data_IF_815989696537
#
_entry.id   IF_815989696537
#
_cell.length_a   1.000
_cell.length_b   1.000
_cell.length_c   1.000
_cell.angle_alpha   90.00
_cell.angle_beta   90.00
_cell.angle_gamma   90.00
#
_symmetry.space_group_name_H-M   'P 1'
#
loop_
_entity.id
_entity.type
_entity.pdbx_description
1 polymer ?
#
# COMPACT_ATOMS: atom_id res chain seq x y z
N UNK A 1 -38.81 0.78 -40.18
CA UNK A 1 -38.21 0.55 -38.20
C UNK A 1 -37.71 -1.05 -38.59
N UNK A 2 -36.61 -1.51 -38.46
CA UNK A 2 -35.84 -2.92 -37.83
C UNK A 2 -35.70 -3.22 -36.41
N UNK A 3 -36.59 -4.04 -35.84
CA UNK A 3 -36.87 -5.13 -34.79
C UNK A 3 -35.17 -5.79 -34.85
N UNK A 4 -34.67 -4.98 -33.70
CA UNK A 4 -33.19 -5.53 -33.25
C UNK A 4 -33.75 -6.88 -32.81
N UNK A 5 -33.32 -8.24 -33.14
CA UNK A 5 -33.81 -9.18 -32.64
C UNK A 5 -32.71 -9.76 -31.71
N UNK A 6 -32.77 -9.47 -30.27
CA UNK A 6 -31.92 -10.10 -29.48
C UNK A 6 -31.73 -11.18 -29.59
N UNK A 7 -30.54 -11.63 -29.90
CA UNK A 7 -30.31 -13.42 -29.42
C UNK A 7 -30.37 -13.83 -27.95
N UNK A 8 -30.81 -14.92 -27.92
CA UNK A 8 -31.06 -15.22 -26.48
C UNK A 8 -30.11 -15.04 -25.65
N UNK A 9 -28.66 -15.40 -25.90
CA UNK A 9 -27.63 -15.56 -24.86
C UNK A 9 -26.94 -14.29 -24.95
N UNK A 10 -27.35 -13.02 -26.02
CA UNK A 10 -27.06 -11.70 -25.49
C UNK A 10 -26.73 -10.95 -24.19
N UNK A 11 -27.62 -11.64 -23.03
CA UNK A 11 -27.75 -11.21 -22.27
C UNK A 11 -26.70 -11.32 -21.13
N UNK A 12 -26.33 -12.72 -21.53
CA UNK A 12 -25.25 -13.92 -20.91
C UNK A 12 -24.18 -13.59 -21.25
N UNK A 13 -24.17 -12.88 -22.55
CA UNK A 13 -22.63 -12.42 -22.89
C UNK A 13 -22.33 -10.94 -22.52
N UNK A 14 -23.56 -10.03 -22.72
CA UNK A 14 -22.92 -9.05 -21.78
C UNK A 14 -22.83 -8.97 -20.90
N UNK A 15 -23.11 -9.67 -19.40
CA UNK A 15 -22.98 -9.93 -18.23
C UNK A 15 -21.43 -10.52 -17.94
N UNK A 16 -21.20 -11.43 -18.76
CA UNK A 16 -19.71 -11.61 -19.11
C UNK A 16 -18.66 -10.99 -19.23
N UNK A 17 -19.24 -10.05 -20.12
CA UNK A 17 -17.92 -8.73 -20.57
C UNK A 17 -18.13 -7.76 -19.58
N UNK A 18 -18.97 -7.35 -18.88
CA UNK A 18 -19.05 -6.69 -17.87
C UNK A 18 -18.15 -6.94 -16.38
N UNK A 19 -18.55 -8.47 -16.04
CA UNK A 19 -17.72 -8.75 -15.18
C UNK A 19 -15.90 -8.79 -15.35
N UNK A 20 -15.43 -9.21 -17.37
CA UNK A 20 -14.29 -9.21 -17.23
C UNK A 20 -13.80 -7.71 -17.06
N UNK A 21 -14.75 -6.69 -17.40
CA UNK A 21 -14.36 -5.00 -17.64
C UNK A 21 -14.05 -4.67 -16.43
N UNK A 22 -14.68 -5.53 -15.67
CA UNK A 22 -14.76 -4.88 -13.76
C UNK A 22 -13.53 -5.36 -13.16
N UNK A 23 -12.96 -6.19 -13.41
CA UNK A 23 -11.93 -7.54 -12.99
C UNK A 23 -10.91 -6.73 -13.43
N UNK A 24 -10.75 -6.50 -14.82
CA UNK A 24 -9.34 -5.49 -15.58
C UNK A 24 -9.55 -4.48 -15.41
N UNK A 25 -10.58 -3.62 -14.81
CA UNK A 25 -10.42 -2.40 -13.68
C UNK A 25 -9.93 -2.59 -12.64
N UNK A 26 -10.12 -3.42 -11.97
CA UNK A 26 -9.75 -3.90 -10.63
C UNK A 26 -8.51 -3.98 -10.46
N UNK A 27 -8.18 -4.64 -11.18
CA UNK A 27 -6.78 -5.39 -10.94
C UNK A 27 -5.46 -4.32 -11.59
N UNK A 28 -5.82 -3.46 -12.66
CA UNK A 28 -5.18 -2.41 -12.76
C UNK A 28 -5.29 -1.01 -11.61
N UNK A 29 -6.08 -1.28 -11.07
CA UNK A 29 -6.15 0.00 -9.75
C UNK A 29 -5.38 -0.68 -8.69
N UNK A 30 -5.54 -1.73 -8.46
CA UNK A 30 -4.43 -2.11 -7.44
C UNK A 30 -3.33 -2.41 -8.25
N UNK A 31 -3.03 -2.80 -9.32
CA UNK A 31 -1.06 -2.32 -9.49
C UNK A 31 -1.12 -0.65 -9.09
N UNK A 32 -1.64 -0.15 -9.76
CA UNK A 32 -1.04 1.38 -9.66
C UNK A 32 -1.00 1.56 -8.38
N UNK A 33 -1.97 1.84 -7.16
CA UNK A 33 -2.34 1.35 -5.97
C UNK A 33 -0.68 0.93 -5.51
N UNK A 34 -0.20 -0.05 -5.84
CA UNK A 34 1.03 -0.93 -5.06
C UNK A 34 2.12 0.00 -5.30
N UNK A 35 2.08 0.08 -6.52
CA UNK A 35 3.44 0.81 -7.06
C UNK A 35 3.67 2.45 -6.55
N UNK A 36 2.43 3.21 -6.40
CA UNK A 36 2.38 4.22 -5.62
C UNK A 36 3.14 3.84 -4.14
N UNK A 37 2.57 3.06 -3.73
CA UNK A 37 2.82 3.12 -2.08
C UNK A 37 4.04 2.66 -2.00
N UNK A 38 4.78 1.93 -2.86
CA UNK A 38 6.14 1.34 -2.93
C UNK A 38 7.28 2.76 -3.21
N UNK A 39 6.74 3.63 -4.31
CA UNK A 39 7.18 4.79 -4.57
C UNK A 39 7.39 5.78 -3.16
N UNK A 40 5.97 6.08 -2.38
CA UNK A 40 6.01 6.65 -1.67
C UNK A 40 6.73 6.46 -0.31
N UNK A 41 7.09 4.40 -0.04
CA UNK A 41 7.73 4.71 0.96
C UNK A 41 9.35 4.21 0.66
N UNK A 42 9.83 4.94 -0.74
CA UNK A 42 11.06 4.52 -1.12
C UNK A 42 11.59 6.41 -1.40
N UNK A 43 10.49 7.59 -1.64
CA UNK A 43 10.73 8.67 -1.19
C UNK A 43 11.01 9.51 0.31
N UNK A 44 9.94 8.47 1.07
CA UNK A 44 9.92 8.57 2.46
C UNK A 44 11.40 8.06 2.91
N UNK A 45 11.99 6.92 2.74
CA UNK A 45 13.32 6.47 3.22
C UNK A 45 14.36 7.60 2.32
N UNK A 46 14.51 7.80 1.22
CA UNK A 46 15.26 8.77 0.67
C UNK A 46 15.00 10.17 1.66
N UNK A 47 14.27 10.50 1.87
CA UNK A 47 14.07 11.91 2.47
C UNK A 47 14.64 11.62 4.10
N UNK A 48 14.55 10.55 4.66
CA UNK A 48 15.19 10.49 6.18
C UNK A 48 16.37 10.10 5.96
N UNK A 49 17.08 9.04 4.75
CA UNK A 49 18.11 9.20 5.03
C UNK A 49 19.15 10.29 5.03
N UNK A 50 18.52 11.56 3.89
CA UNK A 50 19.50 12.09 3.81
C UNK A 50 19.26 13.19 4.90
N UNK A 51 18.38 13.50 5.15
CA UNK A 51 18.23 14.29 6.41
C UNK A 51 19.10 13.69 7.59
N UNK A 52 19.24 12.51 7.88
CA UNK A 52 19.62 12.23 8.64
C UNK A 52 22.03 11.91 8.40
N UNK A 53 22.32 12.21 7.35
CA UNK A 53 23.24 12.08 6.34
C UNK A 53 24.12 13.50 6.71
N UNK A 54 23.02 14.37 5.84
CA UNK A 54 23.51 15.59 5.40
C UNK A 54 22.66 16.43 6.42
N UNK A 55 22.25 16.58 7.65
CA UNK A 55 21.86 17.30 8.20
C UNK A 55 20.64 18.16 7.87
N UNK A 56 19.90 18.07 6.74
CA UNK A 56 19.03 18.79 5.74
C UNK A 56 17.85 18.72 6.75
N UNK A 57 16.95 20.11 7.00
CA UNK A 57 16.29 20.54 7.90
C UNK A 57 14.95 20.11 6.73
N UNK A 58 13.97 20.19 7.90
CA UNK A 58 12.31 20.45 7.25
C UNK A 58 11.99 21.15 6.03
N UNK A 59 12.99 22.19 5.64
CA UNK A 59 12.50 23.35 4.78
C UNK A 59 13.23 22.89 3.48
N UNK A 60 13.65 21.39 3.30
CA UNK A 60 14.11 21.21 2.18
C UNK A 60 12.86 20.09 1.66
N UNK A 61 12.19 19.76 2.36
CA UNK A 61 11.01 19.03 1.63
C UNK A 61 9.99 19.79 0.73
N UNK A 62 9.96 21.14 1.51
CA UNK A 62 9.12 21.91 0.93
C UNK A 62 9.79 22.28 -0.56
N UNK A 63 10.76 22.12 -0.51
CA UNK A 63 11.81 22.86 -2.28
C UNK A 63 12.13 21.35 -2.66
N UNK A 64 12.21 20.03 -2.22
CA UNK A 64 12.12 18.98 -3.11
C UNK A 64 10.36 19.34 -3.59
N UNK A 65 9.35 19.32 -3.18
CA UNK A 65 7.78 19.23 -3.22
C UNK A 65 7.98 20.82 -4.57
N UNK A 66 8.57 21.57 -4.50
CA UNK A 66 8.27 22.38 -5.61
C UNK A 66 9.34 21.85 -6.75
N UNK A 67 10.20 21.38 -6.57
CA UNK A 67 11.04 20.26 -7.79
C UNK A 67 10.61 19.49 -8.68
N UNK A 68 9.46 18.81 -7.78
CA UNK A 68 9.17 17.52 -8.30
C UNK A 68 7.66 17.84 -8.75
N UNK A 69 6.80 18.90 -8.04
CA UNK A 69 5.87 19.35 -8.75
C UNK A 69 6.38 20.32 -10.47
N UNK A 70 7.39 21.27 -10.48
CA UNK A 70 7.58 21.73 -11.22
C UNK A 70 8.31 20.62 -12.62
N UNK A 71 9.06 19.81 -12.26
CA UNK A 71 9.25 18.84 -12.89
C UNK A 71 8.08 17.56 -13.60
N UNK A 72 6.85 17.32 -12.79
CA UNK A 72 5.81 16.83 -13.14
C UNK A 72 4.30 17.55 -13.01
N UNK A 73 4.45 18.33 -13.82
CA UNK A 73 3.27 19.33 -13.53
C UNK A 73 1.76 18.31 -13.48
N UNK A 74 1.90 17.52 -14.28
CA UNK A 74 0.41 16.16 -14.45
C UNK A 74 0.29 15.58 -13.70
N UNK A 75 1.29 15.26 -12.36
CA UNK A 75 0.96 14.48 -11.56
C UNK A 75 0.62 15.17 -9.90
N UNK A 76 0.06 14.39 -9.40
CA UNK A 76 -0.74 14.61 -8.13
C UNK A 76 0.52 14.17 -6.95
N UNK A 77 0.46 14.14 -5.65
CA UNK A 77 0.23 13.65 -4.70
C UNK A 77 2.48 14.32 -4.39
N UNK A 78 2.95 15.69 -4.67
CA UNK A 78 3.97 15.72 -4.41
C UNK A 78 3.75 17.20 -3.55
N UNK A 79 3.08 17.14 -2.76
CA UNK A 79 2.64 18.19 -2.26
C UNK A 79 3.73 18.11 -0.78
N UNK A 80 4.24 19.43 -0.15
CA UNK A 80 4.60 19.43 0.79
C UNK A 80 3.91 18.23 1.96
N UNK A 81 2.73 18.64 2.21
CA UNK A 81 1.72 17.62 3.38
C UNK A 81 2.22 16.43 2.95
N UNK A 82 2.29 16.02 1.42
CA UNK A 82 2.19 14.33 1.66
C UNK A 82 3.18 14.04 1.02
N UNK A 83 4.26 14.81 1.01
CA UNK A 83 6.06 14.17 1.50
C UNK A 83 6.43 14.10 3.06
N UNK A 84 5.95 14.85 3.73
CA UNK A 84 5.79 14.63 5.29
C UNK A 84 5.21 13.83 5.83
N UNK A 85 3.87 13.44 5.07
CA UNK A 85 2.80 11.89 5.55
C UNK A 85 3.67 10.82 4.81
N UNK A 86 4.34 10.86 3.39
CA UNK A 86 5.64 10.29 3.09
C UNK A 86 7.33 9.43 3.97
N UNK A 87 7.03 10.49 4.56
CA UNK A 87 8.84 10.44 5.92
C UNK A 87 8.03 9.93 6.91
N UNK A 88 6.63 10.59 7.10
CA UNK A 88 6.09 9.90 8.27
C UNK A 88 5.55 8.30 8.21
N UNK A 89 5.64 7.70 7.24
CA UNK A 89 5.36 6.31 7.17
C UNK A 89 5.69 5.69 6.95
N UNK A 90 7.05 5.79 6.19
CA UNK A 90 8.55 5.30 6.30
C UNK A 90 8.64 4.97 7.76
N UNK A 91 8.93 6.24 8.55
CA UNK A 91 9.31 6.28 9.58
C UNK A 91 8.55 5.20 10.75
N UNK A 92 7.24 5.56 10.08
CA UNK A 92 6.34 4.51 11.33
C UNK A 92 6.38 2.77 11.28
N UNK A 93 6.73 2.56 9.49
CA UNK A 93 7.09 0.94 9.79
C UNK A 93 8.45 0.51 9.43
N UNK A 94 9.38 1.52 9.48
CA UNK A 94 10.82 0.56 9.02
C UNK A 94 11.73 0.12 10.21
N UNK A 95 11.01 0.41 11.32
CA UNK A 95 11.72 0.08 12.88
C UNK A 95 11.77 -1.58 13.03
N UNK A 96 12.07 -2.23 12.67
CA UNK A 96 11.81 -3.35 12.85
C UNK A 96 11.93 -4.08 13.83
N UNK A 97 12.70 -3.14 14.99
CA UNK A 97 12.45 -3.82 16.37
C UNK A 97 10.91 -3.41 17.11
N UNK A 98 10.10 -2.47 16.70
CA UNK A 98 8.80 -2.36 16.91
C UNK A 98 7.61 -3.52 16.00
N UNK A 99 8.20 -4.09 15.17
CA UNK A 99 7.26 -4.93 14.41
C UNK A 99 7.76 -6.09 14.76
N UNK A 100 8.79 -6.72 14.91
CA UNK A 100 9.06 -8.21 15.29
C UNK A 100 7.76 -8.57 15.90
N UNK A 101 7.81 -8.37 17.58
CA UNK A 101 6.70 -9.40 17.99
C UNK A 101 5.25 -9.04 17.94
N UNK A 102 4.72 -7.89 17.50
CA UNK A 102 3.09 -8.04 16.30
C UNK A 102 3.37 -9.24 15.15
N UNK A 103 4.02 -9.03 14.24
CA UNK A 103 4.16 -9.76 13.32
C UNK A 103 4.84 -11.26 14.07
N UNK A 104 5.06 -11.26 14.61
CA UNK A 104 5.33 -13.24 15.34
C UNK A 104 3.78 -13.35 16.04
N UNK A 105 3.49 -12.71 16.85
CA UNK A 105 2.12 -13.15 17.11
C UNK A 105 1.26 -13.00 16.17
N UNK A 106 0.72 -12.55 14.71
CA UNK A 106 -0.04 -12.05 13.81
C UNK A 106 0.32 -13.66 13.35
N UNK A 107 1.12 -14.42 13.18
CA UNK A 107 1.83 -15.80 12.13
C UNK A 107 1.20 -16.67 13.21
N UNK A 108 0.96 -16.77 14.32
CA UNK A 108 1.02 -17.59 15.45
C UNK A 108 -0.68 -17.73 15.54
N UNK A 109 -1.10 -16.43 15.35
CA UNK A 109 -2.79 -16.69 15.16
C UNK A 109 -3.62 -17.15 14.13
N UNK A 110 -2.97 -17.13 13.14
CA UNK A 110 -2.72 -16.97 11.40
C UNK A 110 -3.12 -18.78 10.90
N UNK A 111 -2.26 -19.87 12.41
CA UNK A 111 -1.84 -20.83 11.47
C UNK A 111 -2.98 -21.88 11.60
N UNK A 112 -4.50 -21.53 11.44
CA UNK A 112 -5.52 -22.35 12.15
C UNK A 112 -7.00 -21.47 10.66
N UNK A 113 -6.60 -20.64 9.82
CA UNK A 113 -7.46 -19.65 9.01
C UNK A 113 -6.86 -19.14 7.96
N UNK A 114 -6.01 -19.54 7.66
CA UNK A 114 -4.75 -18.82 6.48
C UNK A 114 -5.72 -19.02 5.18
N UNK A 115 -6.19 -18.48 3.95
CA UNK A 115 -5.98 -18.48 3.06
C UNK A 115 -4.62 -18.97 2.25
N UNK A 116 -4.66 -19.67 1.27
CA UNK A 116 -2.80 -20.49 0.42
C UNK A 116 -2.24 -19.13 -0.09
N UNK A 117 -2.37 -18.11 0.00
CA UNK A 117 -1.45 -16.92 -0.56
C UNK A 117 -0.99 -16.45 0.95
N UNK A 118 -1.72 -16.23 1.92
CA UNK A 118 -1.28 -15.67 3.35
C UNK A 118 -0.11 -16.95 4.34
N UNK A 119 -0.26 -18.26 3.59
CA UNK A 119 0.43 -19.28 4.37
C UNK A 119 1.76 -19.30 3.60
N UNK A 120 1.62 -19.21 2.07
CA UNK A 120 3.15 -18.48 1.84
C UNK A 120 3.81 -17.47 1.99
N UNK A 121 3.27 -16.69 2.25
CA UNK A 121 3.85 -15.11 2.65
C UNK A 121 4.19 -15.21 4.61
N UNK A 122 3.79 -16.11 5.25
CA UNK A 122 3.69 -16.27 6.47
C UNK A 122 4.98 -17.35 6.90
N UNK A 123 5.03 -18.71 6.12
CA UNK A 123 6.04 -19.31 6.11
C UNK A 123 7.76 -18.53 5.33
N UNK A 124 7.27 -18.40 4.56
CA UNK A 124 8.56 -16.76 4.27
C UNK A 124 9.45 -16.12 5.39
N UNK A 125 8.34 -15.79 6.49
CA UNK A 125 9.16 -14.93 7.44
C UNK A 125 9.63 -15.88 8.17
N UNK A 126 9.09 -17.27 8.18
CA UNK A 126 10.33 -18.32 9.59
C UNK A 126 11.45 -18.30 8.64
N UNK A 127 11.84 -17.59 7.53
CA UNK A 127 13.07 -18.34 6.86
C UNK A 127 13.98 -17.01 6.48
N UNK A 128 13.58 -15.77 6.68
CA UNK A 128 14.28 -14.68 6.43
C UNK A 128 14.45 -13.59 7.73
N UNK A 129 15.76 -12.51 7.52
CA UNK A 129 15.39 -11.62 8.43
C UNK A 129 14.68 -10.78 8.52
N UNK A 130 13.72 -10.58 7.31
CA UNK A 130 12.74 -9.65 6.70
C UNK A 130 11.80 -9.26 7.17
N UNK A 131 11.52 -8.87 8.67
CA UNK A 131 10.18 -8.33 9.20
C UNK A 131 9.88 -7.21 8.39
N UNK A 132 10.87 -6.68 7.89
CA UNK A 132 10.62 -4.98 6.56
C UNK A 132 9.97 -5.57 5.49
N UNK A 133 10.62 -6.89 4.73
CA UNK A 133 10.22 -7.05 3.70
C UNK A 133 8.58 -7.46 3.88
N UNK A 134 8.51 -8.35 4.27
CA UNK A 134 6.53 -8.64 5.32
C UNK A 134 5.73 -7.39 5.11
N UNK A 135 6.40 -6.66 5.80
CA UNK A 135 5.80 -5.53 6.36
C UNK A 135 5.37 -4.22 4.37
N UNK A 136 6.60 -4.51 3.85
CA UNK A 136 6.59 -3.35 3.13
C UNK A 136 5.92 -3.76 1.73
N UNK A 137 5.36 -5.51 1.77
CA UNK A 137 4.59 -6.12 0.79
C UNK A 137 2.63 -5.91 1.23
N UNK A 138 2.54 -6.42 2.49
CA UNK A 138 1.62 -5.83 3.17
C UNK A 138 1.71 -4.34 2.67
N UNK A 139 1.63 -3.33 3.27
CA UNK A 139 1.62 -1.91 3.13
C UNK A 139 1.56 -1.64 1.36
N UNK A 140 2.24 -2.30 0.11
CA UNK A 140 2.15 -2.46 -0.93
C UNK A 140 0.63 -2.57 -1.48
N UNK A 141 -0.21 -3.44 -0.80
CA UNK A 141 -1.71 -3.50 -1.05
C UNK A 141 -2.91 -2.55 -0.53
N UNK A 142 -2.53 -2.18 0.02
CA UNK A 142 -2.89 -1.07 0.84
C UNK A 142 -3.10 0.23 0.49
N UNK A 143 -4.36 1.17 0.32
CA UNK A 143 -4.40 1.94 -0.66
C UNK A 143 -3.53 3.65 -0.16
N UNK A 144 -3.09 4.31 -0.60
CA UNK A 144 -2.29 5.50 0.27
C UNK A 144 -3.36 6.26 0.83
N UNK A 145 -4.92 6.28 0.94
CA UNK A 145 -5.42 6.90 1.77
C UNK A 145 -5.68 6.39 3.04
N UNK A 146 -6.11 5.16 2.94
CA UNK A 146 -5.83 4.18 3.63
C UNK A 146 -5.27 3.66 4.87
N UNK A 147 -3.67 4.27 4.40
CA UNK A 147 -2.79 3.91 5.33
C UNK A 147 -2.20 5.83 5.97
N UNK A 148 -3.01 6.71 5.52
CA UNK A 148 -2.89 7.61 6.32
C UNK A 148 -4.35 7.69 7.45
N UNK A 149 -5.25 7.46 6.90
CA UNK A 149 -6.26 7.11 7.82
C UNK A 149 -5.88 6.00 9.65
N UNK A 150 -4.85 5.16 9.10
CA UNK A 150 -4.52 4.37 9.79
C UNK A 150 -3.30 4.98 10.74
N UNK A 151 -2.35 5.82 10.45
CA UNK A 151 -1.54 6.06 10.84
C UNK A 151 -1.94 7.78 11.66
N UNK A 152 -3.14 8.49 11.56
CA UNK A 152 -3.67 9.05 12.26
C UNK A 152 -4.73 8.93 13.08
N UNK A 153 -4.81 7.61 13.22
CA UNK A 153 -6.15 7.13 14.02
C UNK A 153 -5.38 6.48 15.05
N UNK A 154 -4.71 6.10 14.40
CA UNK A 154 -4.14 4.74 15.77
C UNK A 154 -2.19 4.97 16.26
N UNK A 155 -1.99 4.81 17.42
CA UNK A 155 -0.15 4.82 17.57
C UNK A 155 0.33 3.36 18.42
N UNK A 156 -1.11 2.65 18.40
CA UNK A 156 -0.23 1.14 19.04
C UNK A 156 0.35 0.19 17.36
N UNK A 157 1.23 -0.31 17.65
CA UNK A 157 1.57 -1.41 16.23
C UNK A 157 0.84 -2.34 16.32
N UNK A 158 -0.02 -3.21 17.24
CA UNK A 158 -0.94 -4.26 16.93
C UNK A 158 -2.07 -3.72 16.44
N UNK A 159 -2.61 -2.67 16.93
CA UNK A 159 -4.16 -2.03 16.49
C UNK A 159 -3.94 -1.96 14.86
N UNK A 160 -2.38 -0.85 14.07
CA UNK A 160 -1.88 -0.78 12.90
C UNK A 160 -1.98 -1.95 12.26
N UNK A 161 -1.07 -3.10 12.54
CA UNK A 161 -1.05 -4.22 11.67
C UNK A 161 -2.13 -5.14 11.74
N UNK A 162 -3.04 -4.80 12.62
CA UNK A 162 -4.45 -5.70 12.85
C UNK A 162 -6.00 -4.92 11.51
N UNK A 163 -5.30 -3.61 11.69
CA UNK A 163 -6.18 -2.80 10.12
C UNK A 163 -5.82 -2.95 8.95
N UNK A 164 -4.17 -2.88 8.93
CA UNK A 164 -3.12 -2.95 7.65
C UNK A 164 -4.13 -4.39 7.11
N UNK A 165 -3.50 -5.65 7.73
CA UNK A 165 -4.43 -7.00 7.63
C UNK A 165 -5.68 -6.78 6.83
N UNK A 166 -6.95 -6.01 7.71
CA UNK A 166 -8.26 -6.37 7.53
C UNK A 166 -8.62 -5.69 6.06
N UNK A 167 -7.84 -4.71 5.74
CA UNK A 167 -7.72 -3.46 4.74
C UNK A 167 -7.47 -4.44 3.67
N UNK A 168 -6.11 -5.04 3.68
CA UNK A 168 -5.50 -5.71 2.54
C UNK A 168 -6.20 -6.98 2.25
N UNK A 169 -7.10 -7.38 2.76
CA UNK A 169 -7.62 -8.17 2.33
C UNK A 169 -9.42 -8.33 2.38
N UNK A 170 -10.24 -7.03 2.28
CA UNK A 170 -11.62 -6.40 2.73
C UNK A 170 -11.41 -5.60 1.33
N UNK A 171 -10.05 -4.93 0.55
CA UNK A 171 -10.09 -3.99 0.20
C UNK A 171 -9.67 -4.17 -1.47
#
# INVERSE_FOLDING_TARGET
MTKAVFHPDYPAFLAALKERILHARTTAARAVNRELALLYWDIGRAIVEKQQLLGWGESVIDRLSADLLGAFPHMSGFSPRNMRDMKRFYLAYSDESIWRQPVAKLSKSLSSDLNQNWRQVVAKLDQSPATTDFLRQLLAQIPWGQHLLILNKLTDPTARLYYLRATAQLG
#
